data_IF_084413558733
#
_entry.id   IF_084413558733
#
_cell.length_a   1.000
_cell.length_b   1.000
_cell.length_c   1.000
_cell.angle_alpha   90.00
_cell.angle_beta   90.00
_cell.angle_gamma   90.00
#
_symmetry.space_group_name_H-M   'P 1'
#
loop_
_entity.id
_entity.type
_entity.pdbx_description
1 polymer ?
#
# COMPACT_ATOMS: atom_id res chain seq x y z
N UNK A 1 16.72 -29.64 1.83
CA UNK A 1 16.15 -28.38 1.28
C UNK A 1 16.29 -27.75 2.42
N UNK A 2 15.10 -27.53 3.21
CA UNK A 2 15.11 -26.49 4.38
C UNK A 2 16.43 -26.44 5.24
N UNK A 3 17.10 -27.18 5.65
CA UNK A 3 18.36 -27.13 6.56
C UNK A 3 19.84 -26.22 5.88
N UNK A 4 19.79 -26.90 4.66
CA UNK A 4 20.87 -26.11 4.14
C UNK A 4 20.61 -24.65 3.95
N UNK A 5 19.29 -24.26 3.30
CA UNK A 5 18.81 -22.91 3.38
C UNK A 5 19.37 -22.31 4.91
N UNK A 6 18.27 -22.84 6.34
CA UNK A 6 19.21 -22.19 7.23
C UNK A 6 20.24 -22.39 7.57
N UNK A 7 21.42 -22.94 7.54
CA UNK A 7 22.39 -23.02 7.39
C UNK A 7 23.71 -21.92 6.80
N UNK A 8 22.62 -21.27 5.44
CA UNK A 8 23.21 -20.51 4.72
C UNK A 8 22.87 -19.36 5.42
N UNK A 9 21.77 -19.03 5.76
CA UNK A 9 21.50 -17.92 6.81
C UNK A 9 22.44 -17.47 7.67
N UNK A 10 22.58 -18.34 8.58
CA UNK A 10 23.62 -18.67 9.65
C UNK A 10 25.43 -17.74 9.64
N UNK A 11 25.65 -18.63 8.32
CA UNK A 11 26.85 -18.36 7.56
C UNK A 11 27.09 -16.55 7.28
N UNK A 12 25.65 -16.39 6.37
CA UNK A 12 26.22 -14.98 6.15
C UNK A 12 25.70 -13.86 6.99
N UNK A 13 24.96 -14.48 8.53
CA UNK A 13 24.69 -13.26 9.61
C UNK A 13 25.97 -13.51 10.52
N UNK A 14 27.04 -14.65 10.25
CA UNK A 14 27.98 -14.76 10.92
C UNK A 14 29.14 -13.92 9.94
N UNK A 15 29.27 -13.75 8.87
CA UNK A 15 29.84 -12.55 7.94
C UNK A 15 29.54 -11.01 8.06
N UNK A 16 27.93 -11.04 8.05
CA UNK A 16 27.73 -9.68 8.85
C UNK A 16 28.06 -9.28 9.94
N UNK A 17 28.71 -9.88 10.85
CA UNK A 17 29.12 -9.62 12.55
C UNK A 17 30.44 -9.51 12.38
N UNK A 18 31.24 -10.15 11.44
CA UNK A 18 33.00 -10.41 11.66
C UNK A 18 33.20 -9.05 10.70
N UNK A 19 32.38 -8.37 9.98
CA UNK A 19 32.93 -7.15 8.88
C UNK A 19 31.74 -6.50 8.24
N UNK A 20 31.02 -5.38 9.44
CA UNK A 20 29.92 -4.67 8.99
C UNK A 20 30.11 -4.02 7.93
N UNK A 21 31.21 -2.97 8.32
CA UNK A 21 31.54 -1.79 7.48
C UNK A 21 32.32 -2.23 6.14
N UNK A 22 32.16 -4.09 6.21
CA UNK A 22 32.21 -3.93 4.50
C UNK A 22 31.02 -4.19 3.26
N UNK A 23 30.37 -4.15 4.13
CA UNK A 23 28.44 -3.99 4.23
C UNK A 23 28.01 -2.91 3.92
N UNK A 24 28.72 -1.55 4.47
CA UNK A 24 28.24 -0.57 4.59
C UNK A 24 27.51 -0.67 5.79
N UNK A 25 26.90 -1.44 6.77
CA UNK A 25 26.62 -1.18 8.39
C UNK A 25 27.43 -0.76 9.40
N UNK A 26 26.66 -0.39 10.31
CA UNK A 26 26.71 0.58 10.85
C UNK A 26 27.36 -0.71 12.07
N UNK A 27 28.24 -0.46 13.02
CA UNK A 27 28.66 -1.48 14.03
C UNK A 27 27.74 -2.38 14.59
N UNK A 28 26.20 -1.31 15.05
CA UNK A 28 25.27 -1.60 16.27
C UNK A 28 23.93 -1.90 15.46
N UNK A 29 24.24 -2.68 14.13
CA UNK A 29 23.05 -3.08 13.62
C UNK A 29 22.13 -3.97 14.56
N UNK A 30 22.86 -4.81 15.37
CA UNK A 30 22.23 -5.70 15.86
C UNK A 30 21.06 -5.06 17.36
N UNK A 31 21.59 -3.31 17.46
CA UNK A 31 19.80 -3.13 18.20
C UNK A 31 18.94 -2.92 17.94
N UNK A 32 18.33 -4.31 17.60
CA UNK A 32 16.82 -4.17 17.54
C UNK A 32 16.32 -2.81 18.67
N UNK A 33 15.51 -1.83 18.56
CA UNK A 33 14.25 -1.29 19.36
C UNK A 33 13.20 -2.73 19.95
N UNK A 34 13.82 -3.24 21.31
CA UNK A 34 12.70 -3.31 22.27
C UNK A 34 11.47 -2.62 22.29
N UNK A 35 10.71 -2.74 21.58
CA UNK A 35 9.25 -1.97 21.30
C UNK A 35 8.12 -2.96 22.40
N UNK A 36 8.25 -2.38 23.43
CA UNK A 36 7.24 -2.47 24.92
C UNK A 36 5.61 -2.62 24.46
N UNK A 37 5.30 -3.66 24.35
CA UNK A 37 3.52 -3.58 24.57
C UNK A 37 3.42 -2.85 25.35
N UNK A 38 2.15 -1.76 24.56
CA UNK A 38 1.32 -0.71 25.30
C UNK A 38 0.14 -1.41 25.72
N UNK A 39 -0.66 -1.27 27.11
CA UNK A 39 -2.00 -2.14 27.11
C UNK A 39 -3.53 -1.19 26.24
N UNK A 40 -3.97 -1.63 25.67
CA UNK A 40 -5.36 -1.41 25.08
C UNK A 40 -6.50 -1.13 26.41
N UNK A 41 -6.72 -0.30 26.35
CA UNK A 41 -8.91 -0.09 27.05
C UNK A 41 -9.52 -0.31 26.39
N UNK A 42 -10.33 -0.91 27.62
CA UNK A 42 -11.63 -1.91 27.58
C UNK A 42 -12.68 -1.01 27.12
N UNK A 43 -13.62 -1.44 25.96
CA UNK A 43 -14.96 -1.42 25.96
C UNK A 43 -16.08 -1.27 26.60
N UNK A 44 -16.70 -0.46 26.93
CA UNK A 44 -18.13 -0.36 27.73
C UNK A 44 -19.32 -0.51 26.76
N UNK A 45 -19.71 -1.69 27.34
CA UNK A 45 -21.41 -2.11 26.14
C UNK A 45 -22.53 -1.62 26.82
N UNK A 46 -23.08 -1.04 26.33
CA UNK A 46 -24.32 -0.59 26.88
C UNK A 46 -25.62 -0.90 25.45
N UNK A 47 -26.56 -1.46 25.53
CA UNK A 47 -27.70 -1.64 24.74
C UNK A 47 -28.69 -0.92 24.27
N UNK A 48 -29.04 -0.74 23.23
CA UNK A 48 -30.45 -0.07 22.95
C UNK A 48 -31.08 -0.86 21.91
N UNK A 49 -32.03 -0.94 22.16
CA UNK A 49 -33.49 -1.96 21.26
C UNK A 49 -34.25 -1.66 20.58
N UNK A 50 -34.72 -2.28 19.30
CA UNK A 50 -35.94 -2.42 18.62
C UNK A 50 -36.04 -1.66 17.33
N UNK A 51 -37.03 -1.73 16.26
CA UNK A 51 -37.11 -2.96 15.85
C UNK A 51 -37.32 -3.50 14.09
N UNK A 52 -37.60 -4.45 13.67
CA UNK A 52 -38.44 -5.28 12.84
C UNK A 52 -38.48 -4.75 11.30
N UNK A 53 -37.85 -5.76 10.59
CA UNK A 53 -38.36 -5.94 9.50
C UNK A 53 -39.31 -5.28 8.46
N UNK A 54 -39.74 -5.98 7.27
CA UNK A 54 -39.24 -6.91 5.88
C UNK A 54 -38.69 -6.88 4.80
N UNK A 55 -38.13 -8.10 4.25
CA UNK A 55 -38.40 -8.37 2.93
C UNK A 55 -38.10 -7.90 1.39
N UNK A 56 -36.90 -8.36 0.84
CA UNK A 56 -37.38 -8.55 -0.22
C UNK A 56 -35.01 -7.92 -1.24
N UNK A 57 -35.05 -8.68 -1.89
CA UNK A 57 -34.90 -9.82 -2.91
C UNK A 57 -33.74 -9.91 -3.51
N UNK A 58 -33.38 -11.07 -3.77
CA UNK A 58 -31.96 -11.32 -5.01
C UNK A 58 -31.91 -10.66 -5.80
N UNK A 59 -31.02 -9.58 -6.25
CA UNK A 59 -29.72 -9.93 -7.50
C UNK A 59 -28.81 -9.39 -6.88
N UNK A 60 -27.96 -10.32 -8.17
CA UNK A 60 -26.30 -10.33 -8.54
C UNK A 60 -26.39 -8.85 -9.65
N UNK A 61 -25.45 -8.19 -8.80
CA UNK A 61 -25.48 -6.85 -9.96
C UNK A 61 -23.83 -6.78 -9.52
N UNK A 62 -23.06 -7.09 -10.31
CA UNK A 62 -21.57 -6.78 -11.00
C UNK A 62 -21.56 -4.93 -11.12
N UNK A 63 -20.54 -4.74 -10.19
CA UNK A 63 -20.12 -3.41 -10.01
C UNK A 63 -19.83 -3.00 -10.95
N UNK A 64 -20.85 -1.93 -12.11
CA UNK A 64 -20.16 -1.62 -13.13
C UNK A 64 -19.77 0.22 -12.71
N UNK A 65 -18.60 0.06 -12.53
CA UNK A 65 -17.36 1.03 -12.38
C UNK A 65 -17.92 2.22 -12.80
N UNK A 66 -18.81 3.21 -12.09
CA UNK A 66 -19.30 4.20 -12.34
C UNK A 66 -18.13 5.53 -12.22
N UNK A 67 -17.11 5.81 -13.75
CA UNK A 67 -16.30 6.56 -13.86
C UNK A 67 -16.87 8.05 -13.59
N UNK A 68 -16.27 8.99 -12.70
CA UNK A 68 -16.48 10.45 -12.58
C UNK A 68 -16.20 10.87 -13.56
N UNK A 69 -16.51 12.03 -13.99
CA UNK A 69 -17.04 13.00 -15.08
C UNK A 69 -15.65 14.13 -15.41
N UNK A 70 -14.24 13.43 -15.90
CA UNK A 70 -13.28 14.08 -16.87
C UNK A 70 -12.49 12.68 -16.98
N UNK A 71 -13.16 12.11 -18.41
CA UNK A 71 -12.59 10.85 -18.94
C UNK A 71 -11.30 11.58 -20.07
N UNK A 72 -10.47 12.40 -18.98
CA UNK A 72 -9.51 12.67 -19.97
C UNK A 72 -8.30 11.91 -19.37
N UNK A 73 -7.13 11.68 -20.24
CA UNK A 73 -6.29 10.61 -19.72
C UNK A 73 -5.46 11.73 -18.98
N UNK A 74 -4.77 11.17 -18.21
CA UNK A 74 -3.83 12.24 -16.95
C UNK A 74 -2.57 11.49 -17.47
N UNK A 75 -1.77 12.74 -16.95
CA UNK A 75 -0.01 12.41 -16.84
C UNK A 75 0.36 11.87 -15.97
N UNK A 76 1.24 10.95 -15.82
CA UNK A 76 2.16 10.33 -14.91
C UNK A 76 1.99 11.52 -13.71
N UNK A 77 2.65 12.45 -14.18
CA UNK A 77 2.97 13.88 -13.16
C UNK A 77 1.93 14.12 -12.09
N UNK A 78 0.76 14.10 -13.09
CA UNK A 78 -0.67 14.44 -12.11
C UNK A 78 -1.37 13.82 -11.31
N UNK A 79 -0.72 12.26 -11.85
CA UNK A 79 -1.68 11.23 -10.95
C UNK A 79 -0.40 10.72 -9.73
N UNK A 80 -1.12 11.37 -8.47
CA UNK A 80 -0.47 11.34 -6.75
C UNK A 80 -0.81 10.04 -6.38
N UNK A 81 0.40 9.02 -6.11
CA UNK A 81 0.03 7.96 -5.39
C UNK A 81 0.11 8.21 -4.11
N UNK A 82 -0.10 7.49 -2.88
CA UNK A 82 0.77 6.56 -1.77
C UNK A 82 0.72 5.26 -1.55
N UNK A 83 1.82 4.38 -1.64
CA UNK A 83 1.96 3.21 -1.46
C UNK A 83 2.22 2.63 -0.19
N UNK A 84 1.77 1.74 0.28
CA UNK A 84 1.83 1.14 1.22
C UNK A 84 2.52 0.24 1.65
N UNK A 85 3.29 -0.16 3.09
CA UNK A 85 4.81 -0.81 2.65
C UNK A 85 4.59 -2.40 1.88
N UNK A 86 3.76 -2.55 2.10
CA UNK A 86 3.50 -3.95 1.31
C UNK A 86 3.58 -3.88 -0.30
N UNK A 87 3.68 -2.64 -1.09
CA UNK A 87 3.78 -2.12 -2.37
C UNK A 87 4.86 -1.68 -3.10
N UNK A 88 5.55 -1.54 -2.22
CA UNK A 88 6.94 -1.09 -2.19
C UNK A 88 7.30 -1.71 -3.55
N UNK A 89 7.84 -2.53 -3.60
CA UNK A 89 8.17 -3.00 -5.40
C UNK A 89 7.51 -2.44 -6.44
N UNK A 90 6.05 -2.26 -6.36
CA UNK A 90 5.08 -1.44 -6.95
C UNK A 90 5.04 -0.44 -7.60
N UNK A 91 5.36 0.60 -6.01
CA UNK A 91 5.58 2.24 -6.14
C UNK A 91 7.27 2.66 -6.69
N UNK A 92 7.84 1.72 -6.33
CA UNK A 92 9.23 1.78 -7.19
C UNK A 92 9.18 1.92 -8.59
N UNK A 93 8.29 0.86 -9.17
CA UNK A 93 8.19 0.71 -10.34
C UNK A 93 7.06 2.06 -11.17
N UNK A 94 6.38 2.28 -10.24
CA UNK A 94 5.29 3.63 -11.03
C UNK A 94 6.19 5.04 -10.94
N UNK A 95 6.85 5.36 -9.88
CA UNK A 95 8.32 5.98 -10.04
C UNK A 95 9.15 6.55 -11.06
N UNK A 96 9.47 4.86 -11.69
CA UNK A 96 10.47 4.66 -12.91
C UNK A 96 9.59 5.09 -14.20
N UNK A 97 8.27 4.87 -14.14
CA UNK A 97 7.07 5.54 -15.04
C UNK A 97 6.50 7.15 -14.73
N UNK A 98 7.30 8.07 -13.75
CA UNK A 98 7.09 9.02 -13.74
C UNK A 98 5.95 9.85 -12.83
N UNK A 99 5.30 8.13 -12.16
CA UNK A 99 4.03 8.54 -11.26
C UNK A 99 4.56 9.48 -9.75
N UNK A 100 3.84 10.39 -9.14
CA UNK A 100 4.05 11.30 -8.27
C UNK A 100 3.95 10.08 -7.08
N UNK A 101 4.74 8.85 -6.43
CA UNK A 101 4.53 8.06 -5.14
C UNK A 101 5.25 9.00 -3.89
N UNK A 102 4.10 8.49 -3.00
CA UNK A 102 4.86 8.80 -1.66
C UNK A 102 4.66 7.04 -1.20
N UNK A 103 5.95 6.58 -0.34
CA UNK A 103 5.68 5.44 0.06
C UNK A 103 5.71 5.57 1.70
N UNK A 104 4.62 5.02 2.42
CA UNK A 104 4.81 4.79 3.54
C UNK A 104 5.81 3.56 4.42
N UNK A 105 6.28 3.74 5.16
CA UNK A 105 7.24 3.36 6.15
C UNK A 105 6.41 2.30 7.19
N UNK A 106 7.53 1.27 7.74
CA UNK A 106 7.02 0.10 8.07
C UNK A 106 6.03 0.48 9.13
N UNK A 107 6.64 1.40 9.91
CA UNK A 107 5.70 1.86 11.27
C UNK A 107 4.56 2.95 11.04
N UNK A 108 4.21 3.40 9.19
CA UNK A 108 3.36 3.79 8.94
C UNK A 108 1.80 3.56 9.31
N UNK A 109 1.34 4.41 10.44
CA UNK A 109 -0.44 4.21 10.80
C UNK A 109 -1.31 4.12 9.54
N UNK A 110 -2.13 3.31 8.73
CA UNK A 110 -3.17 3.51 8.07
C UNK A 110 -3.85 4.59 7.97
N UNK A 111 -3.81 5.35 9.37
CA UNK A 111 -4.21 6.40 10.06
C UNK A 111 -3.51 7.93 9.30
N UNK A 112 -2.64 7.88 9.43
CA UNK A 112 -1.64 8.84 8.63
C UNK A 112 -1.46 8.35 6.72
N UNK A 113 -1.51 7.47 6.22
CA UNK A 113 -2.25 7.04 4.89
C UNK A 113 -3.24 8.09 4.57
N UNK A 114 -4.37 7.93 5.50
CA UNK A 114 -5.58 9.03 5.07
C UNK A 114 -5.34 10.31 5.33
N UNK A 115 -4.74 10.19 6.33
CA UNK A 115 -4.68 12.20 6.46
C UNK A 115 -4.03 12.86 5.35
N UNK A 116 -2.93 12.60 5.31
CA UNK A 116 -2.27 12.64 3.70
C UNK A 116 -3.18 12.19 2.27
N UNK A 117 -3.86 11.57 2.31
CA UNK A 117 -4.85 11.16 0.90
C UNK A 117 -5.71 12.43 1.06
N UNK A 118 -6.14 12.83 2.33
CA UNK A 118 -7.36 14.01 2.33
C UNK A 118 -7.11 15.30 2.09
N UNK A 119 -5.88 15.27 2.62
CA UNK A 119 -5.00 17.01 2.46
C UNK A 119 -4.53 16.83 0.50
N UNK A 120 -3.24 16.25 0.78
CA UNK A 120 -2.63 16.08 -0.87
C UNK A 120 -3.58 15.71 -1.89
N UNK A 121 -5.17 15.10 -1.68
CA UNK A 121 -6.16 14.47 -2.83
C UNK A 121 -4.91 13.17 -3.57
N UNK A 122 -3.90 12.77 -2.95
CA UNK A 122 -3.69 11.35 -3.14
C UNK A 122 -4.52 10.40 -3.41
N UNK A 123 -4.38 9.58 -3.93
CA UNK A 123 -4.82 8.07 -4.28
C UNK A 123 -3.93 7.15 -3.25
N UNK A 124 -4.46 6.25 -2.22
CA UNK A 124 -4.04 5.26 -1.61
C UNK A 124 -3.81 4.07 -2.80
N UNK A 125 -2.56 3.21 -2.89
CA UNK A 125 -2.97 1.86 -3.25
C UNK A 125 -2.21 0.82 -1.98
N UNK A 126 -3.07 0.10 -1.85
CA UNK A 126 -2.98 -0.87 -0.61
C UNK A 126 -3.61 -2.72 -1.19
N UNK A 127 -3.01 -3.40 -0.54
CA UNK A 127 -3.97 -4.99 -0.90
C UNK A 127 -4.32 -5.24 0.95
N UNK A 128 -5.43 -6.57 0.96
CA UNK A 128 -5.57 -7.45 1.86
C UNK A 128 -6.81 -6.22 3.16
N UNK A 129 -6.85 -6.54 4.32
CA UNK A 129 -7.68 -5.79 5.06
C UNK A 129 -7.53 -4.37 5.09
N UNK A 130 -6.54 -3.64 4.79
CA UNK A 130 -6.43 -2.36 4.88
C UNK A 130 -7.14 -1.57 4.00
N UNK A 131 -7.60 -2.01 2.72
CA UNK A 131 -8.52 -1.81 1.66
C UNK A 131 -9.66 -0.78 2.17
N UNK A 132 -10.44 -1.94 2.81
CA UNK A 132 -11.95 -1.61 3.43
C UNK A 132 -11.92 -0.59 4.73
N UNK A 133 -10.58 -0.65 5.35
CA UNK A 133 -11.17 0.49 6.36
C UNK A 133 -10.32 1.84 5.78
N UNK A 134 -9.65 1.93 4.83
CA UNK A 134 -8.86 3.04 4.08
C UNK A 134 -9.80 3.74 3.15
N UNK A 135 -10.65 3.17 2.70
CA UNK A 135 -11.70 3.68 1.50
C UNK A 135 -12.72 3.72 2.00
N UNK A 136 -13.42 3.32 3.52
CA UNK A 136 -14.03 4.13 3.96
C UNK A 136 -13.64 5.21 4.84
N UNK A 137 -12.82 5.69 5.04
CA UNK A 137 -11.95 7.03 5.41
C UNK A 137 -12.19 7.98 4.76
N UNK A 138 -11.83 7.66 3.08
CA UNK A 138 -11.23 8.31 2.52
C UNK A 138 -12.42 8.50 1.22
N UNK A 139 -12.94 8.28 1.02
CA UNK A 139 -14.15 8.15 -0.03
C UNK A 139 -13.97 7.08 -1.22
N UNK A 140 -15.21 7.54 -2.36
CA UNK A 140 -15.16 6.46 -3.35
C UNK A 140 -13.55 7.21 -4.48
N UNK A 141 -13.31 5.97 -5.24
CA UNK A 141 -12.57 6.97 -6.16
C UNK A 141 -11.20 6.97 -5.51
N UNK A 142 -10.59 7.29 -4.32
CA UNK A 142 -9.39 7.50 -3.86
C UNK A 142 -8.72 6.59 -3.40
N UNK A 143 -8.70 4.90 -2.92
CA UNK A 143 -8.58 3.97 -2.67
C UNK A 143 -8.47 2.61 -3.58
N UNK A 144 -7.22 2.43 -4.19
CA UNK A 144 -7.41 1.25 -5.01
C UNK A 144 -6.84 -0.04 -4.49
N UNK A 145 -7.50 -0.94 -4.53
CA UNK A 145 -7.09 -2.76 -4.00
C UNK A 145 -5.89 -3.30 -5.25
N UNK A 146 -4.96 -3.32 -4.85
CA UNK A 146 -3.84 -4.08 -5.43
C UNK A 146 -3.92 -5.69 -4.97
N UNK A 147 -4.08 -6.49 -6.11
CA UNK A 147 -3.51 -7.97 -6.14
C UNK A 147 -2.19 -8.36 -6.50
N UNK A 148 -1.97 -8.49 -4.90
CA UNK A 148 -0.64 -8.62 -4.33
C UNK A 148 -0.17 -9.97 -5.11
N UNK A 149 -0.48 -11.06 -5.55
CA UNK A 149 -0.37 -12.08 -6.29
C UNK A 149 0.96 -12.30 -7.47
N UNK A 150 0.20 -11.04 -8.10
CA UNK A 150 1.05 -10.17 -9.23
C UNK A 150 2.38 -9.40 -9.46
N UNK A 151 3.24 -9.85 -10.38
CA UNK A 151 4.24 -8.96 -10.25
C UNK A 151 3.77 -7.37 -10.45
N UNK A 152 4.87 -6.66 -9.88
CA UNK A 152 4.63 -5.09 -10.15
C UNK A 152 4.24 -4.68 -11.12
N UNK A 153 5.25 -4.81 -11.91
CA UNK A 153 4.27 -4.28 -13.81
C UNK A 153 3.34 -4.48 -14.20
N UNK A 154 2.39 -5.77 -14.03
CA UNK A 154 1.15 -6.23 -14.32
C UNK A 154 0.20 -5.16 -13.67
N UNK A 155 0.26 -5.36 -12.15
CA UNK A 155 -0.28 -4.40 -11.04
C UNK A 155 -0.16 -2.91 -11.45
N UNK A 156 1.35 -2.39 -12.03
CA UNK A 156 1.59 -1.02 -12.29
C UNK A 156 0.35 -0.69 -13.94
N UNK A 157 0.44 -1.47 -14.68
CA UNK A 157 -0.41 -1.31 -15.83
C UNK A 157 -1.96 -1.57 -15.35
N UNK A 158 -2.54 -2.27 -14.56
CA UNK A 158 -3.86 -2.55 -14.05
C UNK A 158 -3.88 -1.08 -13.07
N UNK A 159 -3.32 -0.31 -12.46
CA UNK A 159 -3.34 0.68 -11.70
C UNK A 159 -3.16 1.95 -12.51
N UNK A 160 -2.35 2.11 -13.68
CA UNK A 160 -2.05 3.29 -14.82
C UNK A 160 -3.90 3.24 -15.49
N UNK A 161 -4.19 1.92 -16.41
CA UNK A 161 -5.16 1.54 -17.11
C UNK A 161 -6.73 2.22 -16.22
N UNK A 162 -6.72 2.00 -14.79
CA UNK A 162 -7.94 2.30 -13.63
C UNK A 162 -8.09 3.52 -13.85
N UNK A 163 -6.91 4.55 -13.52
CA UNK A 163 -6.57 6.03 -13.41
C UNK A 163 -6.85 6.41 -15.15
N UNK A 164 -6.71 5.86 -15.57
CA UNK A 164 -6.92 6.81 -17.31
C UNK A 164 -5.26 7.46 -17.30
N UNK A 165 -4.37 7.14 -16.50
CA UNK A 165 -2.72 7.96 -16.81
C UNK A 165 -2.01 6.53 -18.19
N UNK A 166 -1.62 7.99 -18.69
CA UNK A 166 -0.72 7.83 -20.49
C UNK A 166 0.20 7.78 -19.97
N UNK A 167 1.47 6.97 -20.05
CA UNK A 167 2.49 7.22 -19.60
C UNK A 167 3.51 6.79 -21.50
N UNK A 168 4.18 7.81 -21.51
CA UNK A 168 5.46 8.51 -23.16
C UNK A 168 6.65 8.27 -22.28
N UNK A 169 7.71 7.72 -23.10
CA UNK A 169 9.28 7.41 -23.19
C UNK A 169 9.51 8.40 -22.61
N UNK A 170 9.17 9.56 -22.53
CA UNK A 170 9.75 11.11 -21.72
C UNK A 170 9.38 10.61 -20.43
N UNK A 171 8.30 10.48 -19.75
CA UNK A 171 7.82 9.92 -18.47
C UNK A 171 8.77 8.93 -17.56
N UNK A 172 9.56 8.16 -18.62
CA UNK A 172 10.24 6.58 -18.24
C UNK A 172 11.18 7.23 -17.33
N UNK A 173 11.47 7.10 -16.03
CA UNK A 173 13.13 7.60 -14.92
C UNK A 173 12.27 9.00 -15.01
N UNK A 174 12.08 10.00 -15.24
CA UNK A 174 11.56 11.04 -14.99
C UNK A 174 11.65 11.67 -13.41
N UNK A 175 11.10 10.64 -12.50
CA UNK A 175 11.62 10.54 -10.81
C UNK A 175 12.40 9.79 -10.41
N UNK A 176 13.24 9.13 -10.95
CA UNK A 176 13.96 8.02 -10.41
C UNK A 176 15.40 8.97 -9.97
#
# INVERSE_FOLDING_TARGET
>A
HLAADAYCLLEVFEALLNSPEKFGLKPDFQKLPKGKPKPQPKMDRSPQKTPASPKQKLETRTDETRSNPSNKPLSPREFSVICDNMLQGLGRYLRCLGVDVLMLDNDDDHRRAAEIAREDGRVILTCGLPYQTLRSQIGEGRCFSVDCSEKARQQAIKVLKHFNVRVSLSDVFSRC
#
